data_IF_351687747097
#
_entry.id   IF_351687747097
#
_cell.length_a   1.000
_cell.length_b   1.000
_cell.length_c   1.000
_cell.angle_alpha   90.00
_cell.angle_beta   90.00
_cell.angle_gamma   90.00
#
_symmetry.space_group_name_H-M   'P 1'
#
loop_
_entity.id
_entity.type
_entity.pdbx_description
1 polymer ?
#
# COMPACT_ATOMS: atom_id res chain seq x y z
N UNK A 1 -13.85 -12.73 -15.30
CA UNK A 1 -12.73 -12.36 -14.98
C UNK A 1 -12.70 -11.03 -15.14
N UNK A 2 -12.44 -9.79 -14.61
CA UNK A 2 -12.29 -8.67 -14.41
C UNK A 2 -10.97 -8.14 -14.58
N UNK A 3 -10.81 -7.64 -15.71
CA UNK A 3 -9.05 -7.51 -16.14
C UNK A 3 -8.63 -5.88 -15.03
N UNK A 4 -9.72 -5.29 -14.72
CA UNK A 4 -9.55 -4.07 -14.44
C UNK A 4 -8.95 -4.47 -12.54
N UNK A 5 -9.64 -5.37 -11.99
CA UNK A 5 -9.04 -5.87 -10.32
C UNK A 5 -7.87 -6.59 -10.64
N UNK A 6 -7.50 -7.35 -11.65
CA UNK A 6 -6.41 -8.17 -11.79
C UNK A 6 -5.30 -7.12 -11.76
N UNK A 7 -5.06 -6.11 -13.01
CA UNK A 7 -4.58 -4.60 -12.61
C UNK A 7 -4.12 -3.92 -11.15
N UNK A 8 -5.28 -4.12 -10.80
CA UNK A 8 -5.14 -3.35 -9.66
C UNK A 8 -4.82 -3.88 -8.35
N UNK A 9 -4.60 -5.47 -8.26
CA UNK A 9 -3.89 -6.52 -7.54
C UNK A 9 -2.21 -5.99 -7.75
N UNK A 10 -2.24 -5.92 -9.22
CA UNK A 10 -0.33 -5.96 -9.63
C UNK A 10 0.19 -4.83 -8.88
N UNK A 11 -0.91 -4.04 -9.30
CA UNK A 11 -0.45 -2.29 -9.27
C UNK A 11 -0.11 -2.60 -7.62
N UNK A 12 -1.19 -2.81 -6.89
CA UNK A 12 -1.17 -2.58 -5.05
C UNK A 12 -0.18 -3.66 -4.85
N UNK A 13 0.50 -4.51 -5.81
CA UNK A 13 1.74 -5.27 -5.28
C UNK A 13 3.08 -4.75 -5.01
N UNK A 14 2.89 -4.39 -6.48
CA UNK A 14 4.21 -3.70 -6.62
C UNK A 14 4.21 -2.31 -5.68
N UNK A 15 3.39 -1.76 -5.51
CA UNK A 15 3.09 -0.49 -4.74
C UNK A 15 3.77 -1.37 -3.49
N UNK A 16 3.58 -1.92 -2.80
CA UNK A 16 4.03 -2.44 -1.78
C UNK A 16 5.21 -3.02 -1.43
N UNK A 17 5.72 -4.29 -2.64
CA UNK A 17 6.92 -4.21 -2.75
C UNK A 17 8.49 -3.05 -2.86
N UNK A 18 7.81 -2.06 -3.55
CA UNK A 18 8.48 -1.11 -3.96
C UNK A 18 8.87 0.13 -2.26
N UNK A 19 7.85 0.11 -1.63
CA UNK A 19 7.67 1.18 -0.51
C UNK A 19 8.56 -0.12 0.79
N UNK A 20 8.26 -1.37 0.62
CA UNK A 20 9.18 -2.36 1.56
C UNK A 20 10.52 -2.27 0.83
N UNK A 21 11.09 -2.48 0.21
CA UNK A 21 12.31 -2.32 -0.72
C UNK A 21 13.02 -1.02 -0.44
N UNK A 22 12.40 0.02 -0.73
CA UNK A 22 12.60 1.65 -1.35
C UNK A 22 13.30 1.81 0.34
N UNK A 23 12.15 1.51 1.62
CA UNK A 23 12.34 2.12 2.75
C UNK A 23 13.18 1.86 4.03
N UNK A 24 14.20 -0.09 3.08
CA UNK A 24 15.03 -0.57 3.94
C UNK A 24 16.27 -0.74 2.99
N UNK A 25 16.68 -0.08 1.64
CA UNK A 25 17.63 0.60 1.58
C UNK A 25 18.03 1.87 1.79
N UNK A 26 17.21 2.86 1.25
CA UNK A 26 16.68 3.86 1.90
C UNK A 26 17.21 4.53 3.16
N UNK A 27 16.42 4.07 4.20
CA UNK A 27 16.11 4.57 5.46
C UNK A 27 16.53 3.59 6.04
N UNK A 28 16.51 2.28 6.77
CA UNK A 28 16.68 1.50 7.68
C UNK A 28 18.47 1.19 7.76
N UNK A 29 18.77 0.98 6.42
CA UNK A 29 20.05 0.42 5.85
C UNK A 29 20.99 1.57 6.76
N UNK A 30 20.85 2.78 6.92
CA UNK A 30 21.70 3.94 7.15
C UNK A 30 21.22 4.26 8.71
N UNK A 31 20.26 3.53 9.00
CA UNK A 31 20.49 3.59 10.81
C UNK A 31 20.45 2.09 12.12
N UNK A 32 21.32 1.21 10.69
CA UNK A 32 21.84 0.01 11.35
C UNK A 32 23.45 0.02 11.80
N UNK A 33 23.29 -0.03 13.48
CA UNK A 33 24.42 -0.35 13.64
C UNK A 33 25.25 -1.17 14.23
N UNK A 34 25.00 -2.72 13.11
CA UNK A 34 25.28 -3.84 13.17
C UNK A 34 24.20 -4.59 13.85
N UNK A 35 23.47 -5.75 12.29
CA UNK A 35 22.20 -6.80 12.77
C UNK A 35 21.08 -6.27 11.41
N UNK A 36 20.08 -6.79 11.79
CA UNK A 36 19.10 -6.84 11.23
C UNK A 36 18.23 -5.69 11.80
N UNK A 37 18.40 -5.28 12.71
CA UNK A 37 17.22 -4.21 13.62
C UNK A 37 17.99 -2.87 13.74
N UNK A 38 17.39 -2.07 13.06
CA UNK A 38 17.53 -0.43 13.10
C UNK A 38 17.70 -0.12 15.08
N UNK A 39 19.14 0.88 15.13
CA UNK A 39 18.81 1.27 16.76
C UNK A 39 19.53 2.46 16.76
N UNK A 40 20.00 2.69 15.42
CA UNK A 40 20.57 4.19 15.78
C UNK A 40 19.88 5.17 15.33
N UNK A 41 18.52 5.86 16.34
CA UNK A 41 18.07 7.13 15.51
C UNK A 41 18.31 8.55 15.96
N UNK A 42 20.10 8.73 16.06
CA UNK A 42 20.55 9.78 16.45
C UNK A 42 20.16 10.20 17.58
N UNK A 43 20.19 11.69 17.70
CA UNK A 43 19.94 12.65 19.06
C UNK A 43 18.31 12.68 19.10
N UNK A 44 17.57 12.34 18.05
CA UNK A 44 15.97 12.41 18.08
C UNK A 44 15.15 11.31 18.61
N UNK A 45 15.66 10.12 17.54
CA UNK A 45 14.60 8.92 17.97
C UNK A 45 15.22 8.01 18.94
N UNK A 46 14.54 7.50 19.99
CA UNK A 46 15.17 6.36 20.54
C UNK A 46 14.55 5.08 20.33
N UNK A 47 15.86 4.24 20.18
CA UNK A 47 15.84 2.90 19.54
C UNK A 47 14.12 2.20 19.85
N UNK A 48 13.29 2.75 20.47
CA UNK A 48 11.93 1.78 20.62
C UNK A 48 11.03 2.49 19.27
N UNK A 49 11.39 3.58 19.21
CA UNK A 49 10.61 4.24 18.15
C UNK A 49 11.12 4.16 16.63
N UNK A 50 12.31 3.79 16.84
CA UNK A 50 12.89 3.57 15.36
C UNK A 50 12.77 2.00 14.81
N UNK A 51 12.64 0.88 15.77
CA UNK A 51 11.97 -0.35 15.99
C UNK A 51 10.33 -0.53 15.34
N UNK A 52 9.50 0.86 16.16
CA UNK A 52 8.24 0.92 15.61
C UNK A 52 8.13 1.38 14.28
N UNK A 53 9.05 1.93 13.70
CA UNK A 53 9.27 2.88 12.07
C UNK A 53 9.54 2.03 11.22
N UNK A 54 10.36 0.60 11.48
CA UNK A 54 10.92 -0.31 11.00
C UNK A 54 9.00 -1.60 10.99
N UNK A 55 8.61 -1.76 12.00
CA UNK A 55 7.39 -2.66 11.91
C UNK A 55 6.20 -2.16 11.19
N UNK A 56 6.21 -0.81 11.63
CA UNK A 56 5.27 -0.21 10.37
C UNK A 56 5.61 0.31 9.22
N UNK A 57 6.55 0.01 8.28
CA UNK A 57 7.24 0.29 7.45
C UNK A 57 6.79 -0.90 6.52
N UNK A 58 6.71 -2.18 6.99
CA UNK A 58 6.46 -3.05 6.82
C UNK A 58 5.42 -4.08 6.63
N UNK A 59 4.45 -3.58 7.99
CA UNK A 59 3.65 -3.77 8.20
C UNK A 59 2.16 -3.19 6.84
N UNK A 60 2.64 -2.18 6.55
CA UNK A 60 2.12 -1.79 5.40
C UNK A 60 1.50 -2.42 4.35
N UNK A 61 2.93 -2.22 3.59
CA UNK A 61 3.19 -3.51 2.28
C UNK A 61 1.94 -4.70 2.53
N UNK A 62 2.07 -5.33 3.84
CA UNK A 62 1.61 -6.85 3.90
C UNK A 62 0.08 -6.36 4.01
N UNK A 63 -0.41 -5.60 4.60
CA UNK A 63 -1.73 -4.75 4.63
C UNK A 63 -2.44 -4.73 3.03
N UNK A 64 -1.39 -4.01 2.07
CA UNK A 64 -1.56 -3.70 0.79
C UNK A 64 -1.90 -4.90 -0.07
N UNK A 65 -0.84 -5.97 0.10
CA UNK A 65 -1.33 -7.55 -0.25
C UNK A 65 -2.06 -7.76 0.52
N UNK A 66 -2.29 -8.10 1.34
CA UNK A 66 -3.61 -8.18 1.65
C UNK A 66 -5.45 -7.83 0.92
N UNK A 67 -5.02 -6.77 0.61
CA UNK A 67 -5.80 -5.66 -0.46
C UNK A 67 -5.77 -6.72 -1.70
N UNK A 68 -4.27 -6.41 -1.93
CA UNK A 68 -4.32 -7.01 -3.68
C UNK A 68 -4.83 -8.44 -3.48
N UNK A 69 -4.96 -9.14 -2.98
CA UNK A 69 -5.35 -10.79 -2.80
C UNK A 69 -6.93 -10.71 -2.95
N UNK A 70 -7.51 -9.94 -2.08
CA UNK A 70 -9.22 -9.67 -2.17
C UNK A 70 -9.20 -8.69 -3.86
N UNK A 71 -8.70 -8.00 -4.35
CA UNK A 71 -8.67 -7.69 -5.52
C UNK A 71 -8.71 -9.17 -6.34
N UNK A 72 -7.48 -9.93 -6.26
CA UNK A 72 -7.98 -10.83 -7.13
C UNK A 72 -8.61 -11.87 -7.63
N UNK A 73 -9.17 -11.63 -5.50
CA UNK A 73 -10.57 -12.67 -5.76
C UNK A 73 -11.56 -12.16 -5.75
N UNK A 74 -11.99 -10.97 -6.36
CA UNK A 74 -13.08 -10.45 -6.65
C UNK A 74 -12.92 -10.40 -8.14
N UNK A 75 -11.59 -10.51 -8.36
CA UNK A 75 -11.38 -10.49 -10.55
C UNK A 75 -11.92 -12.04 -10.70
N UNK A 76 -12.27 -13.45 -10.13
CA UNK A 76 -12.86 -14.09 -10.12
C UNK A 76 -14.10 -14.19 -9.96
N UNK A 77 -14.25 -14.07 -9.02
CA UNK A 77 -15.83 -13.76 -8.56
C UNK A 77 -17.01 -13.07 -8.56
N UNK A 78 -16.73 -12.00 -9.80
CA UNK A 78 -17.36 -10.61 -9.95
C UNK A 78 -18.89 -11.04 -10.42
N UNK A 79 -19.38 -11.57 -9.16
CA UNK A 79 -20.69 -11.47 -9.08
C UNK A 79 -21.68 -10.22 -8.70
N UNK A 80 -22.31 -9.45 -9.13
CA UNK A 80 -22.94 -7.95 -8.88
C UNK A 80 -23.53 -7.73 -7.28
N UNK A 81 -23.41 -8.62 -6.29
CA UNK A 81 -23.85 -8.99 -4.91
C UNK A 81 -23.91 -7.46 -4.11
N UNK A 82 -25.07 -6.86 -3.37
CA UNK A 82 -24.45 -5.49 -2.46
C UNK A 82 -22.97 -5.58 -1.88
N UNK A 83 -22.40 -6.81 -1.49
CA UNK A 83 -21.69 -7.29 -0.45
C UNK A 83 -20.32 -7.04 -1.59
N UNK A 84 -20.24 -7.17 -2.64
CA UNK A 84 -19.23 -7.27 -3.68
C UNK A 84 -18.76 -5.76 -3.96
N UNK A 85 -20.12 -5.21 -4.42
CA UNK A 85 -20.15 -3.63 -4.12
C UNK A 85 -19.53 -2.83 -2.92
N UNK A 86 -19.92 -2.90 -1.71
CA UNK A 86 -19.23 -2.58 -0.92
C UNK A 86 -18.42 -2.70 -0.06
N UNK A 87 -17.38 -3.94 -0.53
CA UNK A 87 -16.00 -4.02 -0.97
C UNK A 87 -15.16 -3.57 -1.69
N UNK A 88 -15.43 -3.42 -2.74
CA UNK A 88 -14.66 -2.19 -4.11
C UNK A 88 -14.38 -1.04 -3.39
N UNK A 89 -16.04 -0.81 -2.91
CA UNK A 89 -15.93 1.01 -2.39
C UNK A 89 -14.96 1.26 -1.31
N UNK A 90 -15.35 -0.08 -0.67
CA UNK A 90 -14.18 0.40 0.55
C UNK A 90 -12.83 0.13 0.20
N UNK A 91 -12.58 -0.54 -1.05
CA UNK A 91 -10.85 -0.24 -1.21
C UNK A 91 -10.76 0.96 -1.96
N UNK A 92 -11.61 1.04 -2.84
CA UNK A 92 -11.29 2.05 -3.64
C UNK A 92 -11.03 3.17 -2.90
N UNK A 93 -12.30 4.02 -1.56
CA UNK A 93 -12.25 4.39 -0.58
C UNK A 93 -10.98 4.85 -0.16
N UNK A 94 -10.76 3.45 1.00
CA UNK A 94 -9.09 3.23 1.40
C UNK A 94 -7.80 3.74 1.09
N UNK A 95 -7.47 3.21 -0.63
CA UNK A 95 -7.04 3.48 -1.61
C UNK A 95 -6.68 5.11 -2.10
N UNK A 96 -7.96 5.85 -2.01
CA UNK A 96 -7.82 7.15 -2.18
C UNK A 96 -7.31 8.00 -0.96
N UNK A 97 -7.91 7.58 0.04
CA UNK A 97 -7.80 8.75 1.30
C UNK A 97 -6.06 8.46 1.43
N UNK A 98 -5.51 6.85 1.43
CA UNK A 98 -4.47 6.41 1.32
C UNK A 98 -3.47 7.61 0.19
N UNK A 99 -3.85 8.32 -0.64
CA UNK A 99 -3.45 8.95 -2.00
C UNK A 99 -3.10 10.01 -1.31
N UNK A 100 -4.09 10.39 -0.95
CA UNK A 100 -4.22 11.89 -0.58
C UNK A 100 -3.45 12.06 0.68
N UNK A 101 -3.26 11.37 1.57
CA UNK A 101 -2.48 11.29 2.83
C UNK A 101 -1.06 11.40 2.36
N UNK A 102 -0.62 10.60 1.47
CA UNK A 102 1.09 10.70 0.95
C UNK A 102 1.21 11.83 0.10
N UNK A 103 0.20 12.30 -0.63
CA UNK A 103 0.43 13.71 -1.91
C UNK A 103 0.57 14.87 -0.93
N UNK A 104 -0.64 14.90 0.32
CA UNK A 104 0.04 15.96 0.71
C UNK A 104 0.85 16.01 2.24
N UNK A 105 1.00 15.31 2.86
CA UNK A 105 1.89 14.96 4.01
C UNK A 105 3.57 14.79 2.92
N UNK A 106 3.46 14.31 2.11
CA UNK A 106 5.04 14.48 1.03
C UNK A 106 5.15 15.62 0.42
N UNK A 107 4.18 16.67 0.01
CA UNK A 107 3.79 17.55 -1.02
C UNK A 107 3.83 16.92 -2.24
N UNK A 108 3.43 15.89 -2.53
CA UNK A 108 3.77 15.30 -3.96
C UNK A 108 5.17 14.95 -4.41
N UNK A 109 5.60 14.84 -3.18
CA UNK A 109 7.45 14.50 -4.19
C UNK A 109 7.36 13.14 -3.85
N UNK A 110 6.89 12.51 -3.37
CA UNK A 110 6.67 10.66 -2.64
C UNK A 110 5.91 10.29 -4.08
N UNK A 111 6.63 9.09 -5.14
CA UNK A 111 5.98 8.50 -6.30
C UNK A 111 4.60 7.95 -5.93
N UNK A 112 4.59 7.22 -4.56
CA UNK A 112 3.62 6.37 -3.84
C UNK A 112 2.34 7.01 -3.93
N UNK A 113 2.02 8.24 -3.76
CA UNK A 113 0.12 8.92 -4.23
C UNK A 113 -0.68 8.15 -5.21
N UNK A 114 0.77 8.49 -6.78
CA UNK A 114 0.10 7.90 -7.93
C UNK A 114 0.18 6.26 -7.56
N UNK A 115 1.10 5.75 -7.03
CA UNK A 115 0.18 4.73 -7.58
C UNK A 115 -0.91 3.69 -6.53
N UNK A 116 -0.88 4.82 -5.50
CA UNK A 116 -2.38 3.95 -4.52
C UNK A 116 -3.65 5.11 -5.81
N UNK A 117 -3.67 6.41 -6.18
CA UNK A 117 -4.38 6.85 -6.99
C UNK A 117 -4.94 5.84 -8.05
N UNK A 118 -3.81 5.08 -9.04
CA UNK A 118 -3.61 4.04 -9.87
C UNK A 118 -4.62 3.07 -9.62
N UNK A 119 -4.68 2.17 -8.03
CA UNK A 119 -5.12 1.68 -7.73
C UNK A 119 -6.72 1.50 -7.20
N UNK A 120 -7.15 2.85 -6.63
CA UNK A 120 -8.60 3.22 -6.63
C UNK A 120 -9.40 3.45 -7.80
N UNK A 121 -8.80 4.28 -8.88
CA UNK A 121 -9.11 4.06 -10.50
C UNK A 121 -9.36 3.19 -11.02
N UNK A 122 -8.60 2.25 -10.81
CA UNK A 122 -8.71 0.78 -11.70
C UNK A 122 -9.52 0.30 -10.79
N UNK A 123 -9.89 0.09 -9.59
CA UNK A 123 -11.15 -0.44 -8.67
C UNK A 123 -12.45 0.46 -8.76
N UNK A 124 -12.19 1.77 -9.20
CA UNK A 124 -13.65 2.36 -9.18
C UNK A 124 -14.36 1.94 -10.91
N UNK A 125 -13.57 1.57 -12.00
CA UNK A 125 -13.49 1.58 -13.40
C UNK A 125 -13.76 -0.25 -12.85
N UNK A 126 -13.43 -0.71 -12.65
CA UNK A 126 -13.94 -2.33 -12.02
C UNK A 126 -15.30 -2.76 -12.04
N UNK A 127 -15.08 -1.71 -11.00
CA UNK A 127 -16.97 -2.22 -10.07
C UNK A 127 -18.25 -1.40 -10.69
N UNK A 128 -17.74 0.03 -11.54
CA UNK A 128 -18.84 0.26 -12.59
C UNK A 128 -19.32 -0.51 -13.83
N UNK A 129 -18.26 -1.71 -14.22
CA UNK A 129 -18.02 -2.42 -15.65
C UNK A 129 -18.67 -4.07 -15.10
N UNK A 130 -19.33 -4.09 -13.73
CA UNK A 130 -19.24 -5.62 -13.84
C UNK A 130 -21.00 -5.45 -12.75
#
# INVERSE_FOLDING_TARGET
>A
MNRYFIAAAVLAFLVGLAHSVLGEKLIFRRLREGGLVPTNGGKVLDQGHVRILLASWHVLPVFGWGIASILLWLSLHSSGSSLTAFIEGAVAISMLCGSFLVFIGTKARHPGWVGLLGVAVLVWLGGVGS
#
